data_IF_500946346044
#
_entry.id   IF_500946346044
#
_cell.length_a   1.000
_cell.length_b   1.000
_cell.length_c   1.000
_cell.angle_alpha   90.00
_cell.angle_beta   90.00
_cell.angle_gamma   90.00
#
_symmetry.space_group_name_H-M   'P 1'
#
loop_
_entity.id
_entity.type
_entity.pdbx_description
1 polymer ?
#
# COMPACT_ATOMS: atom_id res chain seq x y z
N UNK A 1 -19.39 -7.30 34.01
CA UNK A 1 -19.46 -6.73 32.60
C UNK A 1 -17.86 -6.53 32.06
N UNK A 2 -17.02 -8.06 30.73
CA UNK A 2 -15.30 -8.42 30.89
C UNK A 2 -15.14 -6.99 29.43
N UNK A 3 -14.13 -6.37 29.85
CA UNK A 3 -13.66 -5.37 28.42
C UNK A 3 -12.68 -5.58 27.67
N UNK A 4 -13.16 -5.37 26.34
CA UNK A 4 -12.79 -5.68 25.29
C UNK A 4 -11.37 -5.35 24.58
N UNK A 5 -10.43 -4.98 25.51
CA UNK A 5 -9.24 -4.23 25.06
C UNK A 5 -8.07 -4.94 24.38
N UNK A 6 -8.41 -6.01 23.77
CA UNK A 6 -6.65 -6.79 22.89
C UNK A 6 -6.96 -6.41 21.49
N UNK A 7 -8.15 -5.51 21.05
CA UNK A 7 -8.23 -5.20 19.72
C UNK A 7 -7.12 -4.48 18.95
N UNK A 8 -6.18 -4.22 19.31
CA UNK A 8 -5.20 -2.92 18.64
C UNK A 8 -3.75 -3.65 18.66
N UNK A 9 -3.53 -4.88 19.01
CA UNK A 9 -1.90 -5.36 19.67
C UNK A 9 -1.25 -6.03 18.12
N UNK A 10 -1.87 -6.72 17.50
CA UNK A 10 -1.73 -8.15 16.44
C UNK A 10 -0.61 -7.18 15.01
N UNK A 11 -0.32 -6.10 15.07
CA UNK A 11 0.76 -5.35 13.92
C UNK A 11 2.15 -4.89 14.68
N UNK A 12 2.23 -4.77 16.32
CA UNK A 12 3.00 -4.45 16.64
C UNK A 12 4.02 -4.87 17.63
N UNK A 13 3.17 -6.41 18.11
CA UNK A 13 4.02 -7.29 19.24
C UNK A 13 4.62 -8.41 18.72
N UNK A 14 6.18 -8.05 18.55
CA UNK A 14 6.52 -9.35 18.61
C UNK A 14 6.67 -10.86 18.20
N UNK A 15 7.24 -10.19 16.91
CA UNK A 15 7.42 -11.75 16.42
C UNK A 15 8.44 -12.40 17.24
N UNK A 16 8.10 -13.61 18.26
CA UNK A 16 9.32 -13.93 19.22
C UNK A 16 9.30 -15.83 17.86
N UNK A 17 9.99 -16.36 16.93
CA UNK A 17 9.91 -17.44 16.60
C UNK A 17 10.81 -18.02 17.13
N UNK A 18 10.44 -18.97 18.10
CA UNK A 18 10.98 -20.21 18.78
C UNK A 18 11.67 -20.76 17.76
N UNK A 19 13.14 -20.93 17.76
CA UNK A 19 13.98 -22.21 17.18
C UNK A 19 14.25 -23.35 18.31
N UNK A 20 13.25 -23.88 17.50
CA UNK A 20 13.36 -25.48 18.02
C UNK A 20 14.64 -26.41 17.51
N UNK A 21 15.63 -26.39 18.67
CA UNK A 21 16.99 -26.63 18.52
C UNK A 21 16.72 -28.15 18.95
N UNK A 22 16.16 -29.18 17.71
CA UNK A 22 16.76 -30.92 18.13
C UNK A 22 17.97 -31.41 18.26
N UNK A 23 18.26 -32.72 18.95
CA UNK A 23 19.29 -33.03 19.13
C UNK A 23 20.22 -34.02 18.06
N UNK A 24 21.37 -33.77 17.76
CA UNK A 24 22.15 -34.82 17.27
C UNK A 24 22.15 -36.20 18.42
N UNK A 25 21.82 -37.34 17.32
CA UNK A 25 21.69 -38.66 18.09
C UNK A 25 22.63 -39.24 16.98
N UNK A 26 23.80 -39.97 17.21
CA UNK A 26 24.58 -40.69 16.07
C UNK A 26 24.17 -42.49 16.42
N UNK A 27 23.78 -43.24 15.28
CA UNK A 27 23.57 -44.51 15.05
C UNK A 27 23.80 -45.19 13.88
N UNK A 28 25.09 -45.21 13.56
CA UNK A 28 25.08 -46.94 11.96
C UNK A 28 24.59 -47.96 12.90
N UNK A 29 24.35 -48.29 11.90
CA UNK A 29 25.12 -49.89 11.66
C UNK A 29 24.97 -50.43 9.78
N UNK A 30 26.20 -50.41 9.49
CA UNK A 30 25.98 -51.58 8.25
C UNK A 30 25.38 -53.03 8.74
N UNK A 31 25.30 -54.10 7.61
CA UNK A 31 25.58 -53.70 6.20
C UNK A 31 24.59 -54.69 5.32
N UNK A 32 23.79 -54.59 4.27
CA UNK A 32 23.98 -56.13 3.21
C UNK A 32 23.28 -55.57 1.54
N UNK A 33 24.78 -56.43 1.11
CA UNK A 33 24.70 -56.09 -0.68
C UNK A 33 23.61 -56.47 -1.06
N UNK A 34 23.33 -56.40 -1.83
CA UNK A 34 22.80 -57.04 -3.46
C UNK A 34 22.86 -55.93 -5.10
N UNK A 35 23.13 -56.72 -6.39
CA UNK A 35 23.63 -55.90 -7.28
C UNK A 35 22.04 -55.83 -8.28
N UNK A 36 22.39 -54.66 -9.15
CA UNK A 36 22.30 -54.63 -10.66
C UNK A 36 20.73 -54.20 -11.29
N UNK A 37 20.48 -53.21 -11.41
CA UNK A 37 20.79 -53.22 -13.26
C UNK A 37 20.47 -52.03 -13.11
N UNK A 38 21.08 -50.94 -14.40
CA UNK A 38 21.12 -49.57 -14.76
C UNK A 38 19.76 -49.23 -15.65
N UNK A 39 18.83 -47.95 -15.22
CA UNK A 39 17.73 -47.67 -16.56
C UNK A 39 18.20 -46.43 -16.51
N UNK A 40 18.50 -45.43 -17.85
CA UNK A 40 18.47 -44.53 -18.53
C UNK A 40 18.19 -43.17 -17.99
N UNK A 41 18.96 -42.21 -17.55
CA UNK A 41 18.36 -40.62 -17.01
C UNK A 41 17.91 -39.89 -18.35
N UNK A 42 16.62 -40.04 -18.50
CA UNK A 42 15.49 -39.62 -19.77
C UNK A 42 15.54 -37.99 -18.51
N UNK A 43 15.94 -36.74 -19.50
CA UNK A 43 16.18 -35.81 -18.90
C UNK A 43 14.80 -35.17 -19.35
N UNK A 44 13.21 -35.16 -18.19
CA UNK A 44 12.42 -34.59 -18.36
C UNK A 44 12.66 -32.57 -18.81
N UNK A 45 12.88 -32.14 -19.79
CA UNK A 45 11.92 -30.85 -20.01
C UNK A 45 10.90 -30.55 -18.55
N UNK A 46 11.40 -29.67 -17.61
CA UNK A 46 10.37 -29.12 -16.74
C UNK A 46 9.14 -28.77 -17.95
N UNK A 47 8.03 -29.54 -17.51
CA UNK A 47 7.16 -28.87 -17.47
C UNK A 47 6.62 -27.35 -16.59
N UNK A 48 6.63 -26.64 -17.14
CA UNK A 48 6.30 -24.88 -16.86
C UNK A 48 4.59 -25.51 -16.14
N UNK A 49 4.79 -25.45 -14.99
CA UNK A 49 3.45 -25.77 -14.44
C UNK A 49 2.63 -24.30 -14.62
N UNK A 50 1.87 -24.01 -15.32
CA UNK A 50 0.80 -22.77 -15.48
C UNK A 50 0.58 -22.90 -14.11
N UNK A 51 0.73 -21.85 -13.43
CA UNK A 51 0.07 -21.43 -11.94
C UNK A 51 -1.19 -20.69 -12.70
N UNK A 52 -1.85 -21.37 -11.77
CA UNK A 52 -3.47 -21.08 -11.67
C UNK A 52 -3.62 -19.85 -11.67
N UNK A 53 -4.23 -19.27 -12.94
CA UNK A 53 -4.62 -17.68 -12.60
C UNK A 53 -5.90 -17.31 -11.40
N UNK A 54 -6.07 -18.20 -10.82
CA UNK A 54 -6.53 -17.85 -9.66
C UNK A 54 -5.85 -17.33 -7.93
N UNK A 55 -6.54 -16.24 -7.56
CA UNK A 55 -6.15 -15.35 -7.01
C UNK A 55 -5.95 -16.30 -5.34
N UNK A 56 -4.69 -16.14 -4.45
CA UNK A 56 -5.05 -17.10 -3.44
C UNK A 56 -6.74 -16.87 -2.89
N UNK A 57 -6.35 -17.77 -1.85
CA UNK A 57 -8.25 -17.62 -1.10
C UNK A 57 -7.33 -16.84 -0.18
N UNK A 58 -8.37 -15.89 0.40
CA UNK A 58 -9.06 -15.08 1.27
C UNK A 58 -9.08 -14.73 3.10
N UNK A 59 -7.96 -14.67 3.78
CA UNK A 59 -8.80 -14.99 4.93
C UNK A 59 -9.34 -14.15 5.70
N UNK A 60 -10.89 -14.17 5.68
CA UNK A 60 -11.92 -13.70 5.87
C UNK A 60 -11.70 -12.61 7.70
N UNK A 61 -11.16 -13.97 8.51
CA UNK A 61 -11.12 -13.31 10.03
C UNK A 61 -10.07 -11.97 9.86
N UNK A 62 -8.20 -12.33 9.38
CA UNK A 62 -8.05 -11.87 8.95
C UNK A 62 -8.36 -9.86 8.50
N UNK A 63 -8.99 -10.34 7.64
CA UNK A 63 -10.07 -8.88 6.71
C UNK A 63 -10.89 -8.24 7.80
N UNK A 64 -11.46 -9.03 8.30
CA UNK A 64 -12.83 -8.78 9.19
C UNK A 64 -12.14 -7.83 10.85
N UNK A 65 -10.77 -8.16 10.94
CA UNK A 65 -9.53 -7.59 11.82
C UNK A 65 -9.43 -6.43 11.37
N UNK A 66 -9.16 -5.98 9.80
CA UNK A 66 -8.34 -5.30 9.71
C UNK A 66 -9.70 -3.72 9.05
N UNK A 67 -10.86 -4.47 8.71
CA UNK A 67 -11.57 -3.53 8.58
C UNK A 67 -12.38 -3.32 9.70
N UNK A 68 -11.76 -3.70 11.10
CA UNK A 68 -11.95 -2.79 12.07
C UNK A 68 -13.46 -2.23 12.53
N UNK A 69 -14.02 -3.21 12.53
CA UNK A 69 -15.94 -2.64 12.83
C UNK A 69 -16.33 -1.61 11.18
N UNK A 70 -15.54 -1.23 10.52
CA UNK A 70 -16.01 -0.61 8.73
C UNK A 70 -16.80 -1.57 8.26
N UNK A 71 -17.82 -1.00 7.24
CA UNK A 71 -18.35 -2.34 6.35
C UNK A 71 -18.18 -1.77 5.17
N UNK A 72 -18.19 -2.32 3.90
CA UNK A 72 -18.25 -1.82 2.56
C UNK A 72 -20.07 -1.04 2.58
N UNK A 73 -20.65 -0.63 1.76
CA UNK A 73 -21.54 0.55 1.58
C UNK A 73 -21.87 1.17 2.88
N UNK A 74 -20.85 2.08 3.85
CA UNK A 74 -21.45 2.87 4.62
C UNK A 74 -21.22 4.31 4.10
N UNK A 75 -22.15 5.18 4.13
CA UNK A 75 -22.11 6.32 4.51
C UNK A 75 -20.71 7.17 4.68
N UNK A 76 -20.37 8.14 4.33
CA UNK A 76 -19.10 9.07 5.23
C UNK A 76 -19.71 9.68 6.47
N UNK A 77 -21.19 9.62 7.20
CA UNK A 77 -21.45 9.97 8.13
C UNK A 77 -21.93 9.13 9.04
N UNK A 78 -21.90 7.19 8.57
CA UNK A 78 -21.73 6.52 9.41
C UNK A 78 -20.24 6.11 9.94
N UNK A 79 -19.22 6.49 8.84
CA UNK A 79 -17.75 6.32 9.14
C UNK A 79 -17.38 7.25 10.21
N UNK A 80 -17.69 8.02 10.18
CA UNK A 80 -17.48 9.39 10.83
C UNK A 80 -18.19 9.23 12.28
N UNK A 81 -19.47 8.69 12.56
CA UNK A 81 -19.82 8.11 13.57
C UNK A 81 -19.19 6.87 14.17
N UNK A 82 -18.72 6.15 13.15
CA UNK A 82 -17.42 4.83 13.91
C UNK A 82 -16.48 5.43 14.66
N UNK A 83 -16.02 6.41 13.74
CA UNK A 83 -14.93 7.19 14.38
C UNK A 83 -14.32 7.98 15.61
N UNK A 84 -15.86 8.67 15.69
CA UNK A 84 -16.09 9.22 17.17
C UNK A 84 -16.38 8.54 17.86
N UNK A 85 -16.97 7.62 17.87
CA UNK A 85 -17.23 6.80 19.21
C UNK A 85 -15.56 6.17 19.52
N UNK A 86 -14.63 5.51 18.45
CA UNK A 86 -13.37 5.17 19.24
C UNK A 86 -12.62 6.08 19.72
N UNK A 87 -12.55 7.52 19.22
CA UNK A 87 -11.71 8.52 19.36
C UNK A 87 -12.61 8.95 21.22
N UNK A 88 -14.04 8.64 21.66
CA UNK A 88 -14.75 9.36 22.82
C UNK A 88 -14.55 7.87 23.68
N UNK A 89 -14.22 6.45 23.18
CA UNK A 89 -14.00 5.40 24.06
C UNK A 89 -12.21 6.02 24.03
N UNK A 90 -11.46 5.97 23.86
CA UNK A 90 -9.86 6.35 23.69
C UNK A 90 -9.37 7.40 24.57
N UNK A 91 -9.84 8.71 24.51
CA UNK A 91 -10.18 10.09 25.47
C UNK A 91 -10.71 9.44 26.61
N UNK A 92 -11.71 8.78 26.71
CA UNK A 92 -12.82 8.45 28.02
C UNK A 92 -11.89 7.85 28.84
N UNK A 93 -10.59 6.81 28.42
CA UNK A 93 -10.36 6.06 29.09
C UNK A 93 -8.71 6.92 29.87
N UNK A 94 -8.16 7.69 28.56
CA UNK A 94 -7.51 8.44 29.03
C UNK A 94 -7.82 9.55 30.07
N UNK A 95 -8.90 10.01 30.04
CA UNK A 95 -9.91 11.03 31.02
C UNK A 95 -9.72 10.30 33.05
N UNK A 96 -9.85 9.33 32.54
CA UNK A 96 -10.49 8.23 33.68
C UNK A 96 -8.91 7.80 34.22
N UNK A 97 -7.88 7.66 33.79
CA UNK A 97 -6.62 7.53 34.42
C UNK A 97 -5.93 8.70 34.55
N UNK A 98 -6.41 10.17 34.88
CA UNK A 98 -5.93 11.50 35.33
C UNK A 98 -7.16 12.09 36.14
N UNK A 99 -6.71 12.16 37.88
CA UNK A 99 -7.80 12.70 38.42
C UNK A 99 -6.76 14.59 38.65
N UNK A 100 -6.36 14.84 37.73
CA UNK A 100 -5.70 16.25 37.39
C UNK A 100 -6.81 17.08 36.54
N UNK A 101 -7.36 18.20 36.92
CA UNK A 101 -9.05 18.65 36.18
C UNK A 101 -8.13 19.48 34.58
N UNK A 102 -7.15 19.65 35.05
CA UNK A 102 -6.40 20.87 33.81
C UNK A 102 -6.19 19.63 32.47
N UNK A 103 -5.69 18.21 33.05
CA UNK A 103 -4.84 17.43 32.14
C UNK A 103 -6.47 16.40 31.70
N UNK A 104 -7.54 16.84 32.31
CA UNK A 104 -8.87 16.04 31.69
C UNK A 104 -9.65 17.26 30.19
N UNK A 105 -9.21 18.50 31.10
CA UNK A 105 -9.46 19.65 30.22
C UNK A 105 -8.98 19.37 28.68
N UNK A 106 -7.51 19.17 28.91
CA UNK A 106 -6.59 19.35 27.78
C UNK A 106 -7.36 18.10 26.75
N UNK A 107 -7.45 16.82 27.06
CA UNK A 107 -7.89 15.98 26.97
C UNK A 107 -9.01 16.35 26.14
N UNK A 108 -9.79 16.55 26.90
CA UNK A 108 -11.50 16.70 26.18
C UNK A 108 -11.06 17.86 25.04
N UNK A 109 -10.43 18.69 25.19
CA UNK A 109 -9.69 19.68 23.96
C UNK A 109 -9.09 19.05 22.60
N UNK A 110 -8.40 18.20 23.04
CA UNK A 110 -7.72 17.43 22.09
C UNK A 110 -8.93 16.02 21.24
N UNK A 111 -9.87 15.74 22.37
CA UNK A 111 -10.71 15.12 21.28
C UNK A 111 -11.69 15.70 20.27
N UNK A 112 -12.09 16.88 20.80
CA UNK A 112 -12.67 17.48 19.61
C UNK A 112 -11.88 18.26 18.69
N UNK A 113 -10.33 18.49 18.66
CA UNK A 113 -9.41 18.97 17.59
C UNK A 113 -9.78 17.71 17.32
N UNK A 114 -9.18 16.75 17.36
CA UNK A 114 -9.34 15.36 16.59
C UNK A 114 -10.58 14.76 15.65
N UNK A 115 -11.47 15.45 16.00
CA UNK A 115 -12.87 14.59 15.46
C UNK A 115 -13.50 16.20 14.82
N UNK A 116 -12.74 17.38 15.00
CA UNK A 116 -13.20 18.37 13.78
C UNK A 116 -11.80 18.30 12.76
N UNK A 117 -10.46 17.61 12.47
CA UNK A 117 -10.07 17.47 11.74
C UNK A 117 -10.40 16.34 11.24
N UNK A 118 -10.63 15.03 12.05
CA UNK A 118 -11.39 14.10 10.82
C UNK A 118 -12.37 14.63 9.80
N UNK A 119 -12.94 15.65 10.61
CA UNK A 119 -14.62 15.90 9.92
C UNK A 119 -13.75 16.72 8.84
N UNK A 120 -13.13 17.83 8.82
CA UNK A 120 -12.10 18.48 7.78
C UNK A 120 -11.30 18.22 7.02
N UNK A 121 -10.93 16.21 7.08
CA UNK A 121 -10.44 16.10 6.28
C UNK A 121 -11.53 15.63 4.75
N UNK A 122 -12.60 15.71 4.92
CA UNK A 122 -13.45 14.98 4.25
C UNK A 122 -13.26 15.74 2.77
N UNK A 123 -12.78 15.03 1.51
CA UNK A 123 -12.62 15.85 0.14
C UNK A 123 -13.41 15.25 -0.95
N UNK A 124 -13.97 15.74 -1.73
CA UNK A 124 -14.57 15.50 -2.89
C UNK A 124 -13.21 15.13 -4.00
N UNK A 125 -13.96 14.27 -5.06
CA UNK A 125 -12.39 14.80 -6.13
C UNK A 125 -13.47 15.35 -7.82
N UNK A 126 -13.90 16.46 -7.28
CA UNK A 126 -14.52 17.53 -8.37
C UNK A 126 -14.09 17.79 -9.45
N UNK A 127 -12.74 17.10 -10.31
CA UNK A 127 -12.05 17.81 -11.21
C UNK A 127 -11.31 18.58 -10.72
N UNK A 128 -11.17 19.45 -10.04
CA UNK A 128 -10.46 20.45 -9.01
C UNK A 128 -9.35 20.00 -8.61
N UNK A 129 -8.12 20.46 -8.71
CA UNK A 129 -6.44 20.13 -8.51
C UNK A 129 -6.38 20.27 -7.17
N UNK A 130 -6.50 19.30 -6.15
CA UNK A 130 -6.16 19.03 -5.16
C UNK A 130 -4.87 18.31 -4.23
N UNK A 131 -4.87 19.22 -3.07
CA UNK A 131 -3.09 18.51 -2.65
C UNK A 131 -3.05 17.06 -2.65
N UNK A 132 -4.30 16.32 -2.73
CA UNK A 132 -3.80 14.93 -2.44
C UNK A 132 -3.34 14.23 -4.07
N UNK A 133 -3.83 14.95 -4.61
CA UNK A 133 -2.83 14.79 -6.40
C UNK A 133 -1.19 14.13 -6.11
N UNK A 134 -0.51 14.48 -5.34
CA UNK A 134 0.15 14.52 -5.30
C UNK A 134 0.75 13.65 -4.39
N UNK A 135 0.39 13.02 -3.82
CA UNK A 135 -0.03 12.42 -2.22
C UNK A 135 0.43 10.88 -2.68
N UNK A 136 0.87 9.83 -1.12
CA UNK A 136 0.59 8.77 -1.09
C UNK A 136 -0.17 7.86 -2.06
N UNK A 137 -1.74 8.92 -2.05
CA UNK A 137 -3.04 7.89 -2.34
C UNK A 137 -3.05 8.64 -4.05
N UNK A 138 -2.49 9.24 -4.90
CA UNK A 138 -2.05 9.90 -5.39
C UNK A 138 -3.08 8.98 -7.30
N UNK A 139 -2.98 7.33 -7.08
CA UNK A 139 -3.14 6.64 -7.95
C UNK A 139 -4.72 5.97 -7.54
N UNK A 140 -5.02 6.08 -6.26
CA UNK A 140 -6.16 5.21 -5.62
C UNK A 140 -7.32 6.23 -6.07
N UNK A 141 -7.51 7.03 -6.64
CA UNK A 141 -8.70 8.17 -7.34
C UNK A 141 -8.32 8.49 -8.27
N UNK A 142 -9.62 8.41 -8.83
CA UNK A 142 -9.97 9.84 -9.79
C UNK A 142 -11.05 10.51 -9.96
N UNK A 143 -10.65 12.19 -10.60
CA UNK A 143 -11.31 12.84 -10.68
C UNK A 143 -12.58 12.85 -11.34
N UNK A 144 -14.16 13.77 -11.23
CA UNK A 144 -14.95 13.28 -11.90
C UNK A 144 -15.90 12.18 -11.90
N UNK A 145 -15.58 11.50 -10.66
CA UNK A 145 -16.03 10.03 -10.83
C UNK A 145 -16.82 9.72 -9.59
N UNK A 146 -17.52 11.08 -8.80
CA UNK A 146 -18.08 11.13 -7.57
C UNK A 146 -17.49 10.27 -6.23
N UNK A 147 -16.29 10.33 -6.83
CA UNK A 147 -15.19 9.63 -5.97
C UNK A 147 -14.86 11.02 -4.65
N UNK A 148 -15.14 10.15 -3.22
CA UNK A 148 -14.78 11.37 -1.90
C UNK A 148 -13.91 10.62 -1.25
N UNK A 149 -13.36 10.76 -0.01
CA UNK A 149 -12.17 10.71 0.80
C UNK A 149 -12.23 11.21 2.17
N UNK A 150 -11.82 10.59 2.89
CA UNK A 150 -11.79 10.62 4.41
C UNK A 150 -10.69 10.43 4.84
N UNK A 151 -10.35 11.29 5.76
CA UNK A 151 -8.48 10.82 6.21
C UNK A 151 -8.51 10.70 8.23
N UNK A 152 -8.10 9.46 8.29
CA UNK A 152 -8.10 9.15 9.93
C UNK A 152 -6.20 8.66 10.35
N UNK A 153 -6.00 10.32 10.90
CA UNK A 153 -4.75 9.87 11.60
C UNK A 153 -4.38 9.40 12.97
N UNK A 154 -4.42 7.67 12.68
CA UNK A 154 -3.54 6.58 14.15
C UNK A 154 -2.22 6.96 14.23
N UNK A 155 -2.25 8.02 15.53
CA UNK A 155 -0.74 8.16 15.86
C UNK A 155 -1.40 7.93 17.52
N UNK A 156 -0.60 7.06 17.66
CA UNK A 156 0.23 6.82 19.28
C UNK A 156 1.20 6.75 19.30
N UNK A 157 2.39 7.39 19.84
CA UNK A 157 3.72 7.38 20.13
C UNK A 157 3.60 6.44 21.57
N UNK A 158 3.04 6.53 22.33
CA UNK A 158 3.67 5.40 23.45
C UNK A 158 3.46 3.68 22.82
N UNK A 159 2.60 3.81 21.99
CA UNK A 159 2.68 2.22 21.27
C UNK A 159 3.49 2.42 19.71
N UNK A 160 4.04 3.12 19.80
CA UNK A 160 4.70 3.03 17.97
C UNK A 160 4.29 3.20 17.02
N UNK A 161 2.95 3.52 17.26
CA UNK A 161 1.88 3.81 16.06
C UNK A 161 1.69 4.94 14.73
N UNK A 162 2.30 4.77 13.88
CA UNK A 162 2.16 5.85 13.44
C UNK A 162 1.53 5.71 11.79
N UNK A 163 0.11 5.74 11.70
CA UNK A 163 -0.71 5.00 10.28
C UNK A 163 -1.65 5.94 9.83
N UNK A 164 -2.12 6.03 8.95
CA UNK A 164 -2.97 7.02 7.94
C UNK A 164 -3.81 5.92 7.47
N UNK A 165 -5.24 6.14 7.64
CA UNK A 165 -6.05 5.17 7.31
C UNK A 165 -7.58 6.70 6.29
N UNK A 166 -6.92 5.59 5.19
CA UNK A 166 -8.02 6.39 4.13
C UNK A 166 -9.14 5.82 3.43
N UNK A 167 -10.35 6.47 3.76
CA UNK A 167 -11.57 5.63 3.40
C UNK A 167 -11.80 6.65 2.57
N UNK A 168 -12.52 5.59 1.31
CA UNK A 168 -12.60 6.46 0.00
C UNK A 168 -14.19 5.94 -0.33
N UNK A 169 -14.88 7.09 -1.08
CA UNK A 169 -15.90 6.42 -1.12
C UNK A 169 -16.47 6.98 -2.87
N UNK A 170 -17.29 5.99 -3.47
CA UNK A 170 -17.76 6.41 -4.47
C UNK A 170 -19.36 6.26 -4.56
N UNK A 171 -19.74 7.34 -5.11
CA UNK A 171 -21.79 7.48 -5.03
C UNK A 171 -22.12 7.28 -3.59
N UNK A 172 -20.87 7.98 -2.34
CA UNK A 172 -21.69 8.36 -0.97
C UNK A 172 -20.95 7.08 -0.39
N UNK A 173 -20.52 6.33 -0.99
CA UNK A 173 -20.51 4.71 -0.50
C UNK A 173 -19.26 4.42 -0.06
N UNK A 174 -18.69 3.94 1.55
CA UNK A 174 -17.29 3.55 1.39
C UNK A 174 -16.97 1.96 0.69
N UNK A 175 -15.98 2.38 -0.52
CA UNK A 175 -16.00 1.54 -1.14
C UNK A 175 -14.37 0.48 -1.17
N UNK A 176 -13.57 1.65 -0.39
CA UNK A 176 -12.29 0.88 -0.28
C UNK A 176 -11.85 1.88 1.17
N UNK A 177 -10.40 0.89 1.52
CA UNK A 177 -9.93 1.13 2.96
C UNK A 177 -8.61 1.33 2.48
N UNK A 178 -7.94 2.22 2.62
CA UNK A 178 -5.86 2.57 2.34
C UNK A 178 -5.37 2.96 3.40
N UNK A 179 -4.67 1.80 4.16
CA UNK A 179 -3.72 2.11 5.27
C UNK A 179 -2.10 2.36 4.36
N UNK A 180 -1.89 3.21 5.26
CA UNK A 180 -0.43 3.65 5.07
C UNK A 180 0.46 4.01 6.69
N UNK A 181 1.49 2.75 6.36
CA UNK A 181 1.85 2.56 7.39
C UNK A 181 3.58 3.45 7.35
N UNK A 182 3.80 4.27 8.70
CA UNK A 182 5.24 4.54 8.19
C UNK A 182 6.48 3.63 8.88
N UNK A 183 7.08 3.52 7.75
CA UNK A 183 8.20 2.63 7.63
C UNK A 183 9.18 2.32 9.03
N UNK A 184 9.42 3.58 10.17
CA UNK A 184 9.89 4.14 11.19
C UNK A 184 9.07 3.27 12.45
N UNK A 185 7.82 2.86 11.77
CA UNK A 185 7.25 1.86 12.64
C UNK A 185 7.68 0.32 13.24
N UNK A 186 9.00 0.00 11.56
CA UNK A 186 9.21 -1.17 12.06
C UNK A 186 11.08 -0.91 12.53
N UNK A 187 11.43 -1.47 12.98
CA UNK A 187 13.10 -1.93 13.13
C UNK A 187 13.66 -1.54 11.89
N UNK A 188 14.90 -1.12 11.96
CA UNK A 188 15.73 -0.44 10.95
C UNK A 188 16.05 -1.63 9.95
N UNK A 189 16.56 -2.76 10.73
CA UNK A 189 17.00 -3.71 9.93
C UNK A 189 15.57 -4.51 8.87
N UNK A 190 14.52 -4.11 9.46
CA UNK A 190 12.94 -4.91 8.55
C UNK A 190 12.34 -3.98 8.03
N UNK A 191 12.85 -2.44 7.40
CA UNK A 191 12.18 -1.18 6.79
C UNK A 191 12.52 -1.79 5.32
N UNK A 192 12.01 -3.42 5.22
CA UNK A 192 11.98 -4.35 3.35
C UNK A 192 11.11 -4.05 3.47
N UNK A 193 10.42 -4.14 2.09
CA UNK A 193 8.86 -4.63 1.37
C UNK A 193 8.88 -5.98 1.46
N UNK A 194 10.03 -6.75 1.04
CA UNK A 194 10.41 -8.19 1.30
C UNK A 194 10.14 -9.01 2.99
N UNK A 195 10.27 -7.74 3.72
CA UNK A 195 9.57 -8.09 5.23
C UNK A 195 8.62 -7.67 5.90
N UNK A 196 8.00 -6.97 5.17
CA UNK A 196 6.55 -6.66 5.05
C UNK A 196 5.89 -7.37 4.45
N UNK A 197 6.15 -8.22 2.46
CA UNK A 197 5.29 -8.48 1.96
C UNK A 197 5.17 -10.19 3.12
N UNK A 198 6.12 -10.83 3.68
CA UNK A 198 6.45 -12.11 4.19
C UNK A 198 5.47 -11.77 5.53
N UNK A 199 5.41 -11.12 6.04
CA UNK A 199 4.24 -10.34 7.53
C UNK A 199 3.10 -10.18 6.83
N UNK A 200 2.46 -9.65 5.78
CA UNK A 200 0.96 -9.76 5.22
C UNK A 200 0.96 -11.54 4.80
N UNK A 201 1.73 -11.87 3.87
CA UNK A 201 1.74 -13.35 3.97
C UNK A 201 1.05 -13.93 4.83
N UNK A 202 1.66 -13.98 6.33
CA UNK A 202 1.50 -14.66 7.31
C UNK A 202 0.50 -14.70 8.35
N UNK A 203 -0.07 -13.34 7.36
CA UNK A 203 -1.59 -13.08 7.88
C UNK A 203 -2.55 -13.45 7.29
N UNK A 204 -2.36 -13.00 6.11
CA UNK A 204 -3.58 -13.14 5.00
C UNK A 204 -3.37 -14.57 3.72
N UNK A 205 -1.96 -15.60 4.14
CA UNK A 205 -1.91 -16.34 2.95
C UNK A 205 -1.13 -16.11 2.12
N UNK A 206 -0.59 -17.18 1.51
CA UNK A 206 -0.10 -16.67 0.28
C UNK A 206 -0.72 -15.99 -1.09
N UNK A 207 0.68 -14.66 -1.27
CA UNK A 207 0.07 -13.57 -2.10
C UNK A 207 -0.15 -13.88 -3.53
N UNK A 208 -0.53 -13.36 -4.27
CA UNK A 208 -0.40 -13.18 -5.90
C UNK A 208 0.79 -11.84 -5.84
N UNK A 209 1.69 -12.03 -6.63
CA UNK A 209 3.02 -11.05 -7.22
C UNK A 209 2.67 -10.37 -8.01
N UNK A 210 1.90 -9.01 -8.27
CA UNK A 210 1.85 -8.53 -9.52
C UNK A 210 3.18 -7.48 -10.01
N UNK A 211 3.27 -7.63 -11.17
CA UNK A 211 4.94 -7.10 -11.52
C UNK A 211 4.51 -5.96 -12.62
N UNK A 212 5.14 -5.07 -12.70
CA UNK A 212 4.85 -3.62 -13.45
C UNK A 212 6.56 -3.03 -14.33
N UNK A 213 6.29 -3.32 -15.67
CA UNK A 213 8.02 -2.67 -16.30
C UNK A 213 8.28 -1.82 -16.02
N UNK A 214 9.25 -1.25 -15.60
CA UNK A 214 9.85 0.04 -15.68
C UNK A 214 10.01 0.60 -16.97
N UNK A 215 10.20 1.84 -17.12
CA UNK A 215 11.16 2.58 -18.77
C UNK A 215 12.07 1.89 -19.08
N UNK A 216 12.92 1.14 -18.35
CA UNK A 216 13.74 0.26 -19.00
C UNK A 216 13.56 -1.55 -19.39
N UNK A 217 12.19 -1.59 -19.03
CA UNK A 217 12.07 -3.33 -19.23
C UNK A 217 12.42 -3.88 -18.28
N UNK A 218 12.80 -3.40 -16.84
CA UNK A 218 12.97 -4.30 -15.84
C UNK A 218 11.57 -4.66 -15.34
N UNK A 219 11.53 -5.55 -15.14
CA UNK A 219 10.03 -5.94 -13.73
C UNK A 219 10.56 -6.10 -12.19
N UNK A 220 9.63 -5.13 -11.86
CA UNK A 220 9.24 -4.81 -10.39
C UNK A 220 8.35 -4.63 -10.26
N UNK A 221 8.03 -5.41 -8.57
CA UNK A 221 7.22 -5.74 -8.01
C UNK A 221 6.23 -4.50 -7.98
N UNK A 222 4.97 -4.67 -8.14
CA UNK A 222 3.97 -3.51 -8.48
C UNK A 222 2.84 -3.70 -7.22
N UNK A 223 2.75 -4.82 -6.70
CA UNK A 223 1.91 -5.05 -5.71
C UNK A 223 1.58 -6.55 -5.22
N UNK A 224 1.29 -6.77 -4.41
CA UNK A 224 0.82 -8.06 -4.04
C UNK A 224 -0.21 -8.24 -3.38
N UNK A 225 -1.31 -9.21 -4.34
CA UNK A 225 -2.76 -8.88 -4.12
C UNK A 225 -3.61 -10.33 -3.29
N UNK A 226 -4.58 -10.37 -2.52
CA UNK A 226 -5.27 -11.29 -2.53
C UNK A 226 -6.42 -10.97 -3.13
N UNK A 227 -7.25 -11.57 -3.44
CA UNK A 227 -8.69 -11.47 -4.09
C UNK A 227 -9.43 -12.57 -3.88
N UNK A 228 -11.02 -12.34 -3.37
CA UNK A 228 -12.06 -13.42 -3.48
C UNK A 228 -13.14 -12.25 -4.53
N UNK A 229 -14.63 -12.88 -4.15
CA UNK A 229 -16.06 -12.51 -4.53
C UNK A 229 -16.27 -11.15 -4.07
N UNK A 230 -15.91 -11.33 -2.62
CA UNK A 230 -16.29 -9.87 -2.16
C UNK A 230 -15.03 -8.91 -1.57
N UNK A 231 -13.83 -9.30 -1.17
CA UNK A 231 -12.67 -8.59 -0.75
C UNK A 231 -11.57 -8.11 -2.26
N UNK A 232 -11.25 -7.27 -2.16
CA UNK A 232 -9.45 -6.70 -3.00
C UNK A 232 -8.66 -6.48 -2.00
N UNK A 233 -7.69 -7.20 -2.11
CA UNK A 233 -6.73 -6.74 -0.83
C UNK A 233 -5.06 -6.34 -1.56
N UNK A 234 -4.33 -5.25 -1.54
CA UNK A 234 -3.36 -5.41 -1.94
C UNK A 234 -2.31 -4.60 -1.13
N UNK A 235 -0.82 -5.26 -1.04
CA UNK A 235 0.26 -4.72 -0.33
C UNK A 235 0.91 -4.03 -1.36
N UNK A 236 1.05 -2.68 -1.44
CA UNK A 236 2.05 -1.85 -2.21
C UNK A 236 2.88 -0.88 -1.46
N UNK A 237 4.54 -1.44 -2.25
CA UNK A 237 5.25 -0.41 -1.76
C UNK A 237 5.65 0.65 -2.35
N UNK A 238 5.23 1.95 -1.20
CA UNK A 238 5.69 3.23 -1.15
C UNK A 238 6.87 3.61 -0.48
N UNK A 239 7.50 2.82 -0.66
CA UNK A 239 8.75 2.74 0.33
C UNK A 239 10.08 3.73 0.25
N UNK A 240 10.26 3.79 -1.23
CA UNK A 240 11.67 5.00 -2.13
C UNK A 240 11.23 6.30 -2.19
N UNK A 241 9.90 6.64 -2.21
CA UNK A 241 9.18 7.81 -2.21
C UNK A 241 8.33 8.38 -0.87
N UNK A 242 8.01 7.71 0.03
CA UNK A 242 7.05 7.88 0.91
C UNK A 242 7.61 7.57 2.31
N UNK A 243 8.44 6.98 1.99
CA UNK A 243 9.17 5.98 3.28
C UNK A 243 7.31 5.22 4.25
N UNK A 244 6.80 4.68 3.09
CA UNK A 244 5.87 4.13 3.55
C UNK A 244 5.63 2.42 3.43
N UNK A 245 4.76 1.88 4.13
CA UNK A 245 3.77 0.35 3.50
C UNK A 245 2.59 0.94 3.25
N UNK A 246 2.04 0.69 2.09
CA UNK A 246 0.84 0.45 1.89
C UNK A 246 0.01 -0.93 2.07
N UNK A 247 -1.68 -0.65 2.17
CA UNK A 247 -2.17 -1.66 2.46
C UNK A 247 -3.81 -1.77 1.67
N UNK A 248 -4.05 -1.77 0.82
CA UNK A 248 -5.84 -1.02 0.35
C UNK A 248 -6.24 -2.54 0.43
N UNK A 249 -7.51 -2.32 0.84
CA UNK A 249 -8.78 -3.23 1.39
C UNK A 249 -9.70 -2.77 0.20
N UNK A 250 -10.80 -2.93 -0.31
CA UNK A 250 -11.34 -2.54 -0.81
C UNK A 250 -12.52 -4.22 -1.52
N UNK A 251 -13.80 -3.62 -2.14
CA UNK A 251 -15.01 -3.79 -2.21
C UNK A 251 -14.85 -4.97 -3.59
N UNK A 252 -14.38 -5.71 -3.88
CA UNK A 252 -14.35 -6.94 -5.11
C UNK A 252 -14.80 -6.29 -6.60
N UNK A 253 -15.66 -5.88 -6.38
CA UNK A 253 -17.47 -5.91 -7.32
C UNK A 253 -17.14 -4.21 -7.23
N UNK A 254 -17.20 -3.49 -6.66
CA UNK A 254 -17.06 -2.13 -7.05
C UNK A 254 -15.97 -1.49 -7.14
N UNK A 255 -14.73 -1.98 -6.73
CA UNK A 255 -13.44 -1.61 -7.53
C UNK A 255 -12.87 -2.06 -8.84
N UNK A 256 -13.47 -3.65 -9.13
CA UNK A 256 -14.06 -3.32 -10.58
C UNK A 256 -14.57 -2.29 -11.62
N UNK A 257 -15.56 -1.97 -11.35
CA UNK A 257 -17.09 -1.33 -11.61
C UNK A 257 -15.90 -0.49 -11.79
N UNK A 258 -15.41 0.91 -10.52
CA UNK A 258 -14.73 1.71 -10.91
C UNK A 258 -13.86 1.99 -11.65
N UNK A 259 -12.50 0.90 -11.60
CA UNK A 259 -11.62 0.65 -12.68
C UNK A 259 -12.01 0.81 -14.06
N UNK A 260 -13.54 0.33 -14.30
CA UNK A 260 -13.67 0.28 -15.74
C UNK A 260 -14.71 1.33 -16.49
N UNK A 261 -15.35 2.52 -14.91
CA UNK A 261 -15.84 3.60 -15.09
C UNK A 261 -14.61 4.56 -15.15
N UNK A 262 -14.07 4.49 -14.46
CA UNK A 262 -12.51 5.65 -14.54
C UNK A 262 -11.86 5.34 -16.07
N UNK A 263 -11.57 4.20 -16.64
CA UNK A 263 -11.08 3.88 -17.99
C UNK A 263 -12.04 4.66 -19.04
N UNK A 264 -13.67 4.27 -19.09
CA UNK A 264 -14.04 5.62 -19.62
C UNK A 264 -14.56 7.13 -19.99
N UNK A 265 -14.37 7.59 -18.09
CA UNK A 265 -14.36 8.93 -18.14
C UNK A 265 -12.83 9.29 -18.15
N UNK A 266 -11.67 8.63 -18.59
CA UNK A 266 -10.78 9.21 -18.63
C UNK A 266 -10.76 10.42 -19.67
N UNK A 267 -9.86 11.73 -19.38
CA UNK A 267 -10.01 12.15 -20.49
C UNK A 267 -8.81 12.00 -21.52
N UNK A 268 -9.08 11.82 -22.86
CA UNK A 268 -8.56 12.07 -23.85
C UNK A 268 -6.75 11.72 -23.53
N UNK A 269 -6.02 11.44 -24.07
CA UNK A 269 -4.64 11.52 -23.29
C UNK A 269 -4.42 12.74 -24.69
N UNK A 270 -3.79 13.69 -23.80
CA UNK A 270 -3.96 14.61 -24.60
C UNK A 270 -2.30 14.77 -25.04
N UNK A 271 -1.74 14.00 -26.17
CA UNK A 271 -0.59 13.98 -26.34
C UNK A 271 -0.05 15.47 -26.19
N UNK A 272 0.75 15.45 -24.91
CA UNK A 272 1.43 16.81 -24.36
C UNK A 272 2.85 16.72 -25.02
N UNK A 273 3.37 15.91 -26.19
CA UNK A 273 4.28 16.07 -27.56
C UNK A 273 4.09 17.53 -28.08
N UNK A 274 3.17 18.19 -28.33
CA UNK A 274 3.79 19.27 -28.86
C UNK A 274 4.89 20.26 -28.97
N UNK A 275 5.76 20.70 -27.93
CA UNK A 275 6.61 20.91 -27.19
C UNK A 275 7.95 19.77 -28.36
N UNK A 276 7.89 18.30 -27.86
CA UNK A 276 8.77 17.15 -28.13
C UNK A 276 8.98 17.79 -30.08
N UNK A 277 8.00 17.35 -30.51
CA UNK A 277 7.42 17.25 -32.52
C UNK A 277 7.96 18.10 -32.76
N UNK A 278 7.37 19.81 -32.08
CA UNK A 278 7.91 20.55 -32.59
C UNK A 278 9.32 21.27 -32.34
N UNK A 279 10.64 20.35 -31.81
CA UNK A 279 12.11 20.47 -31.56
C UNK A 279 12.40 19.24 -32.36
N UNK A 280 11.21 18.34 -33.01
CA UNK A 280 11.70 17.02 -34.07
C UNK A 280 11.39 17.41 -34.89
N UNK A 281 10.44 18.36 -35.18
CA UNK A 281 9.87 18.63 -36.88
C UNK A 281 11.19 20.02 -37.28
N UNK A 282 11.44 20.91 -36.29
CA UNK A 282 12.43 21.43 -36.98
C UNK A 282 13.83 20.85 -37.02
N UNK A 283 14.24 19.70 -36.79
CA UNK A 283 15.35 19.18 -36.93
C UNK A 283 14.98 18.78 -38.72
N UNK A 284 13.84 18.21 -39.31
CA UNK A 284 13.84 18.05 -40.18
C UNK A 284 13.47 18.83 -41.51
N UNK A 285 13.31 20.18 -41.26
CA UNK A 285 13.46 21.01 -42.03
C UNK A 285 15.03 22.37 -42.18
N UNK A 286 15.68 21.34 -43.24
CA UNK A 286 17.15 21.70 -43.09
C UNK A 286 17.74 23.00 -43.05
N UNK A 287 18.56 23.65 -42.20
CA UNK A 287 19.65 24.25 -42.52
C UNK A 287 20.30 25.44 -41.24
N UNK A 288 21.42 25.34 -41.08
CA UNK A 288 22.42 26.21 -40.41
C UNK A 288 21.72 26.17 -38.71
N UNK A 289 22.00 25.60 -37.72
CA UNK A 289 22.38 25.71 -36.49
C UNK A 289 23.59 24.98 -35.61
N UNK A 290 24.10 24.10 -36.26
CA UNK A 290 24.98 23.23 -35.42
C UNK A 290 26.79 23.51 -36.21
N UNK A 291 26.54 24.61 -37.13
CA UNK A 291 27.90 25.26 -37.43
C UNK A 291 27.97 26.23 -36.28
N UNK A 292 27.24 27.13 -36.04
CA UNK A 292 27.19 28.30 -34.86
C UNK A 292 27.93 28.17 -33.65
N UNK A 293 27.92 26.33 -32.85
CA UNK A 293 28.37 25.92 -31.59
C UNK A 293 29.22 25.22 -31.67
N UNK A 294 30.19 24.82 -32.95
CA UNK A 294 31.14 24.41 -32.90
C UNK A 294 32.43 25.35 -32.79
N UNK A 295 32.45 26.32 -33.28
CA UNK A 295 33.12 27.42 -33.32
C UNK A 295 33.07 28.32 -31.84
N UNK A 296 32.40 27.96 -31.23
CA UNK A 296 32.17 28.17 -29.60
C UNK A 296 32.67 27.69 -28.47
N UNK A 297 32.86 26.48 -29.08
CA UNK A 297 33.47 24.92 -28.33
C UNK A 297 35.14 25.31 -28.53
N UNK A 298 35.60 25.60 -29.56
CA UNK A 298 36.99 25.59 -30.58
C UNK A 298 37.19 26.89 -29.97
N UNK A 299 37.26 27.91 -29.90
CA UNK A 299 37.40 29.22 -29.05
C UNK A 299 37.14 29.44 -27.46
N UNK A 300 36.98 28.51 -27.23
CA UNK A 300 37.12 28.28 -25.35
C UNK A 300 38.49 27.51 -25.19
N UNK A 301 38.96 26.12 -25.99
CA UNK A 301 39.79 25.21 -26.02
C UNK A 301 41.57 26.27 -26.57
N UNK A 302 40.93 26.75 -27.24
CA UNK A 302 42.43 27.54 -27.93
C UNK A 302 42.84 28.84 -26.58
N UNK A 303 41.78 29.92 -26.16
CA UNK A 303 42.15 31.08 -25.24
C UNK A 303 42.74 30.59 -24.24
N UNK A 304 43.36 29.63 -23.68
CA UNK A 304 43.53 29.16 -22.45
C UNK A 304 45.35 29.23 -22.56
N UNK A 305 46.16 30.33 -22.65
CA UNK A 305 47.40 30.39 -22.51
C UNK A 305 48.00 30.41 -23.80
#
# INVERSE_FOLDING_TARGET
MIGNTKLLWALACGFALSIASGPVTGGMPEAAAKARKGKKKKHKRGARSQASDAAPAVDHKAIGELMNGFEFGMSPKQVLGVLYKRIDEKYKDQIAATTDVYEQDKLREKAKKEKKRIYASYTKFDGKKKTWDVSIIDTEFAHGNDEAMLVFWESDPEKNINQRRFFFFVDGELYKMYLAFDARMFPEGKRTFAYFHQAMEGRYGPGKVVFEEDKYGDQRIKHVEWRDDKYYLRAINRLDFYGTFCLALSDARVERWIHDRRAERAPEKRDDNRIIDAVVEDENSSTTLTESNEDAVDRILRGGK
#
